data_IF_728277950771
#
_entry.id   IF_728277950771
#
_cell.length_a   1.000
_cell.length_b   1.000
_cell.length_c   1.000
_cell.angle_alpha   90.00
_cell.angle_beta   90.00
_cell.angle_gamma   90.00
#
_symmetry.space_group_name_H-M   'P 1'
#
loop_
_entity.id
_entity.type
_entity.pdbx_description
1 polymer ?
#
# COMPACT_ATOMS: atom_id res chain seq x y z
N UNK A 1 -23.16 14.57 1.13
CA UNK A 1 -22.34 13.36 0.64
C UNK A 1 -21.41 13.56 1.09
N UNK A 2 -20.86 12.14 2.11
CA UNK A 2 -19.52 11.35 2.34
C UNK A 2 -18.99 11.05 1.12
N UNK A 3 -17.84 11.82 0.75
CA UNK A 3 -16.73 11.37 -0.25
C UNK A 3 -16.09 10.32 -0.40
N UNK A 4 -16.22 9.07 -0.92
CA UNK A 4 -15.81 7.83 -0.96
C UNK A 4 -14.25 8.00 -0.83
N UNK A 5 -13.54 7.53 -0.44
CA UNK A 5 -12.35 7.75 -0.48
C UNK A 5 -11.61 6.72 -2.10
N UNK A 6 -11.11 7.32 -2.47
CA UNK A 6 -10.44 6.92 -3.25
C UNK A 6 -9.60 5.57 -3.21
N UNK A 7 -9.44 4.87 -4.19
CA UNK A 7 -8.21 3.69 -4.26
C UNK A 7 -6.84 3.79 -4.04
N UNK A 8 -6.33 5.06 -4.30
CA UNK A 8 -5.31 5.63 -3.67
C UNK A 8 -4.94 5.60 -2.31
N UNK A 9 -6.25 6.62 -1.82
CA UNK A 9 -6.15 7.03 -0.39
C UNK A 9 -6.57 5.68 0.41
N UNK A 10 -7.38 4.46 -0.06
CA UNK A 10 -7.91 2.92 0.21
C UNK A 10 -6.54 2.17 0.65
N UNK A 11 -5.67 2.57 -0.02
CA UNK A 11 -4.39 1.99 0.06
C UNK A 11 -3.47 2.26 1.03
N UNK A 12 -3.18 3.86 0.81
CA UNK A 12 -2.09 4.25 1.61
C UNK A 12 -3.20 4.07 3.44
N UNK A 13 -4.06 4.34 3.94
CA UNK A 13 -4.79 3.67 4.57
C UNK A 13 -4.53 2.60 5.37
N UNK A 14 -4.96 1.76 4.41
CA UNK A 14 -4.74 0.20 4.97
C UNK A 14 -3.24 -0.11 5.22
N UNK A 15 -1.91 0.55 4.52
CA UNK A 15 -0.30 0.53 4.74
C UNK A 15 -0.48 0.99 6.11
N UNK A 16 -0.71 2.29 6.34
CA UNK A 16 -0.64 3.28 7.71
C UNK A 16 -1.24 2.13 8.61
N UNK A 17 -2.28 1.67 8.27
CA UNK A 17 -2.77 0.66 9.81
C UNK A 17 -2.16 -0.54 10.30
N UNK A 18 -1.55 -0.92 8.89
CA UNK A 18 -1.26 -2.60 8.83
C UNK A 18 0.52 -3.15 8.94
N UNK A 19 1.20 -1.42 8.70
CA UNK A 19 2.59 -1.85 8.06
C UNK A 19 2.68 -2.04 6.34
N UNK A 20 3.87 -3.30 6.21
CA UNK A 20 4.26 -3.57 4.82
C UNK A 20 3.09 -5.26 4.68
N UNK A 21 2.77 -4.73 2.94
CA UNK A 21 2.27 -5.97 3.06
C UNK A 21 2.82 -6.01 1.36
N UNK A 22 2.24 -7.32 1.42
CA UNK A 22 2.06 -8.02 -0.13
C UNK A 22 0.82 -7.40 -1.15
N UNK A 23 0.89 -7.97 -2.34
CA UNK A 23 -0.45 -7.75 -3.52
C UNK A 23 -1.76 -8.33 -3.02
N UNK A 24 -1.43 -9.66 -2.50
CA UNK A 24 -2.49 -11.01 -2.30
C UNK A 24 -2.94 -9.75 -0.95
N UNK A 25 -2.31 -9.26 0.08
CA UNK A 25 -3.19 -8.91 0.89
C UNK A 25 -3.24 -7.11 1.12
N UNK A 26 -2.99 -6.52 -0.11
CA UNK A 26 -3.21 -5.37 0.03
C UNK A 26 -5.06 -5.55 -0.79
N UNK A 27 -4.92 -6.62 -2.05
CA UNK A 27 -6.37 -6.75 -2.15
C UNK A 27 -7.44 -7.35 -1.07
N UNK A 28 -6.51 -7.92 -0.10
CA UNK A 28 -7.51 -8.84 0.48
C UNK A 28 -8.20 -8.07 1.57
N UNK A 29 -7.45 -6.86 2.04
CA UNK A 29 -7.72 -5.68 2.73
C UNK A 29 -8.13 -4.38 1.89
N UNK A 30 -7.61 -4.33 1.13
CA UNK A 30 -8.77 -2.45 0.30
C UNK A 30 -9.86 -3.36 -0.46
N UNK A 31 -10.15 -4.52 -0.44
CA UNK A 31 -11.28 -5.11 -1.80
C UNK A 31 -10.58 -4.46 -3.42
N UNK A 32 -9.41 -4.28 -3.40
CA UNK A 32 -9.71 -3.66 -4.72
C UNK A 32 -8.79 -4.45 -5.44
N UNK A 33 -9.69 -5.09 -6.63
CA UNK A 33 -9.05 -5.79 -7.69
C UNK A 33 -7.05 -5.48 -8.00
N UNK A 34 -7.00 -6.69 -7.95
CA UNK A 34 -5.04 -6.64 -8.38
C UNK A 34 -4.78 -6.28 -9.49
N UNK A 35 -5.49 -5.84 -10.72
CA UNK A 35 -5.21 -5.24 -11.76
C UNK A 35 -5.13 -3.60 -11.23
N UNK A 36 -6.25 -3.59 -10.80
CA UNK A 36 -6.60 -2.12 -10.09
C UNK A 36 -5.37 -1.72 -9.55
N UNK A 37 -4.90 -2.69 -7.98
CA UNK A 37 -3.52 -1.98 -7.55
C UNK A 37 -2.43 -2.25 -8.35
N UNK A 38 -2.10 -2.89 -9.52
CA UNK A 38 -1.24 -3.14 -9.83
C UNK A 38 -1.12 -1.37 -11.03
N UNK A 39 -2.11 -1.02 -11.38
CA UNK A 39 -2.10 0.25 -11.83
C UNK A 39 -1.64 1.52 -10.87
N UNK A 40 -2.08 1.29 -9.28
CA UNK A 40 -2.30 2.40 -8.14
C UNK A 40 -0.86 2.22 -7.86
N UNK A 41 -0.02 1.01 -7.40
CA UNK A 41 1.03 1.34 -6.39
C UNK A 41 2.49 1.45 -7.64
N UNK A 42 2.39 1.23 -8.88
CA UNK A 42 3.87 2.19 -9.29
C UNK A 42 3.17 4.12 -9.37
N UNK A 43 2.29 4.50 -9.37
CA UNK A 43 1.64 5.81 -9.55
C UNK A 43 1.94 6.40 -7.89
N UNK A 44 1.87 5.56 -7.04
CA UNK A 44 2.20 5.69 -5.39
C UNK A 44 3.76 5.76 -5.37
N UNK A 45 4.11 5.22 -5.94
CA UNK A 45 5.73 4.86 -5.57
C UNK A 45 6.61 5.94 -6.23
N UNK A 46 5.97 6.69 -7.58
CA UNK A 46 6.93 7.52 -8.16
C UNK A 46 6.51 8.84 -7.43
N UNK A 47 5.08 8.61 -6.75
CA UNK A 47 4.90 9.86 -5.88
C UNK A 47 5.34 10.16 -4.91
N UNK A 48 6.36 9.29 -4.51
CA UNK A 48 7.47 9.06 -3.09
C UNK A 48 6.17 8.50 -2.43
N UNK A 49 5.32 8.36 -2.11
CA UNK A 49 4.63 7.96 -0.79
C UNK A 49 4.48 6.81 -0.50
N UNK A 50 4.88 5.78 -1.70
CA UNK A 50 5.45 4.57 -1.12
C UNK A 50 6.56 3.70 -1.18
N UNK A 51 7.12 2.68 -0.84
CA UNK A 51 8.64 2.35 -0.86
C UNK A 51 7.69 0.37 -1.38
N UNK A 52 8.84 -0.03 -2.28
CA UNK A 52 8.40 -1.44 -2.68
C UNK A 52 10.13 -2.20 -2.40
N UNK A 53 9.58 -3.33 -1.62
CA UNK A 53 10.70 -4.53 -1.26
C UNK A 53 10.63 -5.81 -1.43
N UNK A 54 11.51 -6.53 -1.10
CA UNK A 54 11.37 -7.89 -1.47
C UNK A 54 11.13 -8.46 0.15
N UNK A 55 10.38 -9.82 0.04
CA UNK A 55 9.69 -10.68 1.56
C UNK A 55 10.28 -12.14 1.24
N UNK A 56 10.95 -12.58 1.69
CA UNK A 56 11.15 -13.82 2.21
C UNK A 56 10.17 -14.88 2.39
N UNK A 57 9.50 -15.83 2.04
CA UNK A 57 8.63 -16.87 2.86
C UNK A 57 9.03 -17.83 2.29
N UNK A 58 9.38 -19.17 3.21
CA UNK A 58 9.62 -20.20 2.67
C UNK A 58 10.17 -20.46 1.51
N UNK A 59 11.20 -19.98 1.08
CA UNK A 59 12.46 -19.71 -0.09
C UNK A 59 11.78 -18.83 -0.95
N UNK A 60 10.80 -18.83 -1.39
CA UNK A 60 9.76 -17.73 -2.23
C UNK A 60 9.75 -16.67 -1.92
N UNK A 61 10.58 -15.40 -3.12
CA UNK A 61 10.53 -14.11 -2.70
C UNK A 61 8.92 -13.85 -3.35
N UNK A 62 8.07 -12.76 -2.33
CA UNK A 62 7.36 -11.77 -2.66
C UNK A 62 7.74 -10.22 -2.80
N UNK A 63 6.58 -9.48 -3.60
CA UNK A 63 7.33 -8.03 -3.12
C UNK A 63 5.90 -7.64 -2.04
N UNK A 64 6.47 -6.78 -1.15
CA UNK A 64 5.78 -6.07 -0.40
C UNK A 64 5.97 -4.43 -0.54
N UNK A 65 4.96 -3.97 -0.02
CA UNK A 65 4.69 -2.24 -0.19
C UNK A 65 4.66 -1.76 1.38
N UNK A 66 4.73 -0.52 1.44
CA UNK A 66 4.50 -0.32 2.91
C UNK A 66 5.20 1.68 2.65
N UNK A 67 4.17 2.19 3.62
CA UNK A 67 4.31 3.71 3.46
C UNK A 67 5.51 3.75 3.74
N UNK A 68 6.25 5.24 2.83
CA UNK A 68 7.18 6.16 3.30
C UNK A 68 7.06 6.96 4.90
N UNK A 69 8.16 6.87 5.74
CA UNK A 69 8.18 7.29 6.73
C UNK A 69 7.64 8.47 6.85
N UNK A 70 8.12 9.70 5.87
CA UNK A 70 7.83 10.85 5.43
C UNK A 70 6.17 10.71 5.91
N UNK A 71 5.83 9.85 4.86
CA UNK A 71 4.54 10.42 4.67
C UNK A 71 3.36 9.58 5.98
N UNK A 72 4.03 8.48 6.73
CA UNK A 72 3.62 8.47 8.67
C UNK A 72 3.67 9.46 9.39
N UNK A 73 4.30 10.35 8.99
CA UNK A 73 4.79 12.15 10.03
C UNK A 73 4.05 12.70 9.28
N UNK A 74 3.64 12.94 7.84
CA UNK A 74 2.81 13.84 7.21
C UNK A 74 0.77 13.37 8.19
N UNK A 75 1.07 11.46 8.32
CA UNK A 75 -0.37 11.32 9.02
C UNK A 75 -0.34 11.64 10.52
N UNK A 76 0.70 11.99 11.08
CA UNK A 76 0.37 11.92 12.54
C UNK A 76 0.07 10.38 12.97
N UNK A 77 0.80 9.40 12.86
CA UNK A 77 0.11 7.89 12.92
C UNK A 77 1.88 7.25 13.05
N UNK A 78 2.82 8.05 13.88
CA UNK A 78 4.26 7.61 14.09
C UNK A 78 4.20 7.04 15.68
#
# INVERSE_FOLDING_TARGET
>A
MERELTQKQKILLVLAKRGSLTLEELERFTKIPRNSLLKNLPELAAEGKISRGWLHIGGKKYRKYSLKVSILRELGVD
#
